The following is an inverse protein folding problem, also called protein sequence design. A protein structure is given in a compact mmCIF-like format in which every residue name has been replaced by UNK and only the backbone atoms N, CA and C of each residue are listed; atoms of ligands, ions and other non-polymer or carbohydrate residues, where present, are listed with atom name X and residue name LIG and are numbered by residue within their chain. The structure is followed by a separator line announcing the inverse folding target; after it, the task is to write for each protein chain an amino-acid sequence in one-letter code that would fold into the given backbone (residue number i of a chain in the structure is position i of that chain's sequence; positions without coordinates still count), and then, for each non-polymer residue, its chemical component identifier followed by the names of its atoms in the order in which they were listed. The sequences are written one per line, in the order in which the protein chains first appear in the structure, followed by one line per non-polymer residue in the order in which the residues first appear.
data_IF_209277900714
#
_entry.id   IF_209277900714
#
_cell.length_a   1.000
_cell.length_b   1.000
_cell.length_c   1.000
_cell.angle_alpha   90.00
_cell.angle_beta   90.00
_cell.angle_gamma   90.00
#
_symmetry.space_group_name_H-M   'P 1'
#
loop_
_entity.id
_entity.type
_entity.pdbx_description
1 polymer ?
#
# COMPACT_ATOMS: atom_id res chain seq x y z
N UNK A 1 76.64 100.98 60.30
CA UNK A 1 76.59 100.31 59.14
C UNK A 1 77.42 99.42 59.52
N UNK A 2 76.96 98.29 58.86
CA UNK A 2 77.23 96.95 57.82
C UNK A 2 78.76 96.29 58.11
N UNK A 3 78.91 95.15 59.29
CA UNK A 3 79.55 93.77 58.98
C UNK A 3 78.36 92.59 59.89
N UNK A 4 77.60 92.79 60.12
CA UNK A 4 76.84 91.27 60.94
C UNK A 4 76.17 90.71 59.30
N UNK A 5 76.71 90.90 58.26
CA UNK A 5 76.23 89.66 57.36
C UNK A 5 77.43 88.97 56.64
N UNK A 6 78.68 88.94 57.50
CA UNK A 6 79.85 88.38 56.79
C UNK A 6 79.93 87.26 57.58
N UNK A 7 79.65 86.90 58.87
CA UNK A 7 79.57 85.82 59.33
C UNK A 7 78.66 84.61 59.15
N UNK A 8 77.43 84.29 58.46
CA UNK A 8 76.64 83.89 57.90
C UNK A 8 77.17 82.91 56.47
N UNK A 9 78.12 83.77 55.74
CA UNK A 9 78.58 82.97 54.37
C UNK A 9 79.78 82.05 54.74
N UNK A 10 80.57 82.37 56.01
CA UNK A 10 81.95 81.86 55.96
C UNK A 10 81.46 79.94 56.92
N UNK A 11 80.25 80.02 57.38
CA UNK A 11 80.10 79.04 57.77
C UNK A 11 79.32 77.66 56.84
N UNK A 12 78.85 78.21 55.94
CA UNK A 12 78.11 77.60 54.88
C UNK A 12 78.89 77.05 53.96
N UNK A 13 80.28 78.05 54.13
CA UNK A 13 81.41 77.27 53.18
C UNK A 13 82.01 76.04 53.70
N UNK A 14 82.06 76.33 54.59
CA UNK A 14 82.98 74.78 55.76
C UNK A 14 82.12 73.91 55.73
N UNK A 15 80.62 73.82 55.22
CA UNK A 15 79.71 72.69 55.97
C UNK A 15 78.95 72.15 54.27
N UNK A 16 79.51 72.41 53.52
CA UNK A 16 79.21 72.37 52.28
C UNK A 16 80.09 70.56 51.64
N UNK A 17 81.28 70.81 52.00
CA UNK A 17 81.95 68.95 51.93
C UNK A 17 81.35 68.08 53.07
N UNK A 18 80.90 68.31 54.24
CA UNK A 18 80.16 67.47 54.59
C UNK A 18 78.88 66.87 54.46
N UNK A 19 78.29 67.63 54.06
CA UNK A 19 76.77 67.36 53.22
C UNK A 19 77.10 66.12 52.33
N UNK A 20 77.67 66.41 51.14
CA UNK A 20 78.29 65.91 50.21
C UNK A 20 78.80 64.60 50.52
N UNK A 21 79.53 64.29 51.74
CA UNK A 21 80.32 62.83 52.11
C UNK A 21 79.20 62.59 53.10
N UNK A 22 78.37 62.99 54.01
CA UNK A 22 77.09 62.44 53.79
C UNK A 22 76.09 61.44 53.44
N UNK A 23 75.86 62.46 52.29
CA UNK A 23 75.32 61.82 50.81
C UNK A 23 75.71 60.77 49.94
N UNK A 24 77.29 60.81 50.39
CA UNK A 24 78.13 59.84 49.46
C UNK A 24 78.24 58.56 50.31
N UNK A 25 77.89 58.60 51.81
CA UNK A 25 77.80 57.66 52.59
C UNK A 25 76.58 57.18 52.60
N UNK A 26 75.61 57.94 52.82
CA UNK A 26 74.15 57.14 52.57
C UNK A 26 73.48 56.28 51.44
N UNK A 27 74.37 57.16 50.24
CA UNK A 27 73.94 57.33 48.84
C UNK A 27 73.79 54.83 48.86
N UNK A 28 75.05 54.21 49.24
CA UNK A 28 75.80 52.61 48.74
C UNK A 28 74.49 52.16 49.62
N UNK A 29 74.40 52.76 51.14
CA UNK A 29 72.90 52.27 51.93
C UNK A 29 71.49 52.30 51.64
N UNK A 30 70.50 53.50 50.65
CA UNK A 30 69.92 53.61 50.05
C UNK A 30 69.79 52.74 48.89
N UNK A 31 71.13 52.67 48.04
CA UNK A 31 70.96 51.78 47.01
C UNK A 31 71.20 50.48 47.38
N UNK A 32 70.97 49.56 48.32
CA UNK A 32 71.20 48.74 49.19
C UNK A 32 69.78 48.27 49.66
N UNK A 33 69.17 49.60 50.48
CA UNK A 33 67.76 49.48 50.44
C UNK A 33 66.73 49.51 49.43
N UNK A 34 66.89 50.15 48.60
CA UNK A 34 66.37 50.22 47.09
C UNK A 34 66.48 48.75 46.57
N UNK A 35 67.86 47.73 46.38
CA UNK A 35 68.10 46.72 45.97
C UNK A 35 67.41 46.10 46.10
N UNK A 36 67.21 45.50 48.00
CA UNK A 36 66.42 44.75 48.39
C UNK A 36 64.96 45.11 48.72
N UNK A 37 64.32 46.34 48.67
CA UNK A 37 62.97 46.62 48.11
C UNK A 37 62.79 46.08 46.93
N UNK A 38 63.37 46.44 45.84
CA UNK A 38 63.23 46.13 44.06
C UNK A 38 63.30 44.67 44.29
N UNK A 39 64.32 43.76 45.12
CA UNK A 39 64.50 42.39 44.77
C UNK A 39 63.55 41.65 45.85
N UNK A 40 62.72 42.12 46.79
CA UNK A 40 61.72 41.64 47.26
C UNK A 40 60.35 42.16 46.52
N UNK A 41 60.19 43.22 46.24
CA UNK A 41 58.96 43.12 45.09
C UNK A 41 58.80 41.88 43.53
N UNK A 42 60.38 42.30 43.12
CA UNK A 42 60.54 41.14 42.30
C UNK A 42 60.15 39.42 42.74
N UNK A 43 60.44 39.61 44.05
CA UNK A 43 59.92 37.71 44.28
C UNK A 43 58.55 37.84 44.62
N UNK A 44 57.57 38.68 44.86
CA UNK A 44 56.26 39.01 45.29
C UNK A 44 55.70 38.93 43.67
N UNK A 45 56.27 39.78 42.86
CA UNK A 45 55.65 39.64 41.40
C UNK A 45 55.87 38.27 40.69
N UNK A 46 56.66 37.60 41.17
CA UNK A 46 57.50 36.33 40.91
C UNK A 46 56.46 35.09 41.61
N UNK A 47 56.31 35.40 42.68
CA UNK A 47 55.43 34.44 43.46
C UNK A 47 53.58 34.58 42.72
N UNK A 48 53.29 35.81 42.30
CA UNK A 48 52.11 36.28 42.14
C UNK A 48 52.27 35.35 40.54
N UNK A 49 53.08 35.73 39.81
CA UNK A 49 53.04 35.05 38.35
C UNK A 49 52.82 33.38 38.54
N UNK A 50 53.63 33.02 39.37
CA UNK A 50 53.53 31.27 39.31
C UNK A 50 52.54 31.01 40.05
N UNK A 51 51.63 32.21 40.78
CA UNK A 51 50.26 31.26 41.21
C UNK A 51 49.48 32.04 40.30
N UNK A 52 49.13 32.77 39.42
CA UNK A 52 48.76 33.26 38.02
C UNK A 52 48.67 31.85 36.88
N UNK A 53 49.99 31.84 36.52
CA UNK A 53 50.32 31.03 35.53
C UNK A 53 50.10 29.56 36.41
N UNK A 54 49.81 28.62 37.52
CA UNK A 54 49.30 27.49 38.13
C UNK A 54 48.12 27.45 37.75
N UNK A 55 47.30 29.21 38.58
CA UNK A 55 45.70 28.49 38.08
C UNK A 55 45.31 28.65 36.94
N UNK A 56 45.80 29.46 36.05
CA UNK A 56 45.45 29.19 34.33
C UNK A 56 45.87 27.79 33.91
N UNK A 57 46.82 27.06 34.28
CA UNK A 57 47.11 25.97 33.93
C UNK A 57 46.13 24.78 33.90
N UNK A 58 45.77 24.96 35.47
CA UNK A 58 45.13 24.12 36.34
C UNK A 58 43.37 24.14 35.74
N UNK A 59 42.89 25.80 35.12
CA UNK A 59 41.92 26.54 34.57
C UNK A 59 41.63 25.67 33.23
N UNK A 60 43.19 26.02 32.26
CA UNK A 60 43.45 25.46 30.90
C UNK A 60 42.81 23.93 31.10
N UNK A 61 43.33 22.93 31.72
CA UNK A 61 43.29 21.80 31.68
C UNK A 61 41.80 21.01 32.07
N UNK A 62 40.94 22.17 32.89
CA UNK A 62 39.84 22.04 33.19
C UNK A 62 38.85 22.18 32.22
N UNK A 63 39.07 23.25 31.28
CA UNK A 63 38.34 24.14 30.24
C UNK A 63 38.45 22.27 29.24
N UNK A 64 39.62 21.89 29.05
CA UNK A 64 39.83 20.99 27.69
C UNK A 64 39.33 19.50 28.25
N UNK A 65 39.24 19.23 29.43
CA UNK A 65 38.29 18.33 29.78
C UNK A 65 36.95 18.52 30.06
N UNK A 66 36.14 19.97 30.28
CA UNK A 66 34.75 19.83 29.87
C UNK A 66 34.50 19.68 28.76
N UNK A 67 35.39 20.24 27.67
CA UNK A 67 35.64 20.33 26.46
C UNK A 67 35.28 19.08 25.40
N UNK A 68 36.50 18.04 26.15
CA UNK A 68 36.38 17.09 25.69
C UNK A 68 34.99 15.66 26.11
N UNK A 69 34.71 16.03 27.09
CA UNK A 69 33.59 15.66 27.84
C UNK A 69 32.27 16.12 27.32
N UNK A 70 32.31 17.52 27.13
CA UNK A 70 30.98 17.82 26.01
C UNK A 70 31.02 17.56 24.31
N UNK A 71 31.99 16.77 23.64
CA UNK A 71 32.55 16.39 22.66
C UNK A 71 31.98 14.85 22.76
N UNK A 72 32.36 14.20 23.64
CA UNK A 72 31.89 12.51 24.03
C UNK A 72 30.53 12.47 24.16
N UNK A 73 30.10 13.37 24.82
CA UNK A 73 28.45 13.58 24.96
C UNK A 73 27.64 13.45 23.72
N UNK A 74 28.08 14.53 23.14
CA UNK A 74 27.64 14.90 22.11
C UNK A 74 28.17 13.78 20.76
N UNK A 75 28.81 13.17 20.92
CA UNK A 75 29.32 11.78 20.16
C UNK A 75 28.47 10.95 20.25
N UNK A 76 27.86 10.89 21.91
CA UNK A 76 27.00 9.56 22.51
C UNK A 76 25.58 9.87 22.06
N UNK A 77 25.29 11.00 22.06
CA UNK A 77 23.62 11.52 21.68
C UNK A 77 23.56 11.44 20.29
N UNK A 78 24.31 12.16 19.16
CA UNK A 78 24.40 11.53 17.78
C UNK A 78 24.34 10.24 17.38
N UNK A 79 25.40 8.94 18.04
CA UNK A 79 25.22 7.28 18.25
C UNK A 79 23.80 6.88 18.70
N UNK A 80 23.46 7.65 19.42
CA UNK A 80 21.94 6.93 20.09
C UNK A 80 20.87 6.91 19.33
N UNK A 81 20.96 8.43 18.73
CA UNK A 81 19.67 8.45 17.87
C UNK A 81 19.88 8.45 16.58
N UNK A 82 21.23 8.09 15.98
CA UNK A 82 21.59 7.52 14.44
C UNK A 82 20.71 5.81 14.86
N UNK A 83 21.00 5.39 16.23
CA UNK A 83 20.44 3.89 16.37
C UNK A 83 19.09 4.02 16.91
N UNK A 84 18.20 4.80 17.62
CA UNK A 84 17.03 4.92 17.50
C UNK A 84 15.88 5.03 15.93
N UNK A 85 16.94 5.83 15.03
CA UNK A 85 16.16 6.29 14.16
C UNK A 85 16.27 4.92 12.97
N UNK A 86 17.33 3.99 13.05
CA UNK A 86 18.03 2.89 12.29
C UNK A 86 16.65 1.66 13.12
N UNK A 87 16.27 1.83 14.38
CA UNK A 87 15.50 0.84 14.80
C UNK A 87 13.84 1.05 14.31
N UNK A 88 13.69 2.46 14.72
CA UNK A 88 11.91 3.47 14.16
C UNK A 88 11.84 2.99 12.30
N UNK A 89 13.28 3.03 11.37
CA UNK A 89 12.58 2.24 10.00
C UNK A 89 12.66 1.21 10.20
N UNK A 90 13.02 0.34 10.83
CA UNK A 90 13.15 -1.14 10.92
C UNK A 90 11.52 -1.17 11.62
N UNK A 91 11.08 -0.67 12.29
CA UNK A 91 9.67 -0.84 13.16
C UNK A 91 8.98 -0.10 11.60
N UNK A 92 8.88 0.56 11.06
CA UNK A 92 8.57 0.89 10.03
C UNK A 92 7.90 -0.17 8.92
N UNK A 93 9.42 -0.46 8.25
CA UNK A 93 9.54 -1.62 7.07
C UNK A 93 8.40 -2.49 7.86
N UNK A 94 8.84 -3.07 9.11
CA UNK A 94 8.43 -4.33 9.74
C UNK A 94 6.58 -4.45 9.57
N UNK A 95 5.94 -3.04 10.29
CA UNK A 95 4.86 -2.80 10.11
C UNK A 95 4.09 -3.27 8.66
N UNK A 96 5.06 -2.11 7.84
CA UNK A 96 4.41 -2.01 6.19
C UNK A 96 4.06 -3.65 5.81
N UNK A 97 5.22 -4.74 6.11
CA UNK A 97 5.54 -5.97 5.63
C UNK A 97 4.52 -6.65 6.58
N UNK A 98 4.31 -6.69 7.73
CA UNK A 98 2.91 -7.09 8.40
C UNK A 98 1.43 -6.66 7.76
N UNK A 99 1.31 -5.19 7.77
CA UNK A 99 0.05 -5.08 6.47
C UNK A 99 -0.12 -5.75 5.14
N UNK A 100 0.98 -5.87 4.75
CA UNK A 100 1.25 -6.37 3.06
C UNK A 100 0.62 -8.05 3.24
N UNK A 101 1.77 -8.76 4.56
CA UNK A 101 1.18 -10.12 4.85
C UNK A 101 -0.29 -10.43 4.65
N UNK A 102 -0.74 -9.81 6.22
CA UNK A 102 -2.14 -9.66 5.82
C UNK A 102 -3.36 -9.77 4.81
N UNK A 103 -3.08 -8.52 3.99
CA UNK A 103 -3.79 -8.15 2.81
C UNK A 103 -3.34 -9.24 1.89
N UNK A 104 -1.93 -9.98 1.88
CA UNK A 104 -2.20 -10.72 0.86
C UNK A 104 -2.75 -12.40 1.17
N UNK A 105 -2.51 -12.64 2.74
CA UNK A 105 -3.57 -13.84 3.27
C UNK A 105 -5.08 -13.48 3.19
N UNK A 106 -5.70 -12.17 3.04
CA UNK A 106 -7.20 -11.75 2.73
C UNK A 106 -7.13 -12.12 1.52
N UNK A 107 -6.59 -11.74 0.62
CA UNK A 107 -6.85 -11.42 -0.92
C UNK A 107 -6.39 -13.79 -1.26
N UNK A 108 -5.84 -13.85 -1.11
CA UNK A 108 -4.96 -15.55 -1.04
C UNK A 108 -6.75 -16.64 -0.61
N UNK A 109 -7.27 -16.15 0.90
CA UNK A 109 -8.81 -16.62 1.45
C UNK A 109 -9.90 -16.52 -0.03
N UNK A 110 -9.95 -15.10 -0.26
CA UNK A 110 -10.66 -14.74 -0.94
C UNK A 110 -10.89 -15.08 -2.38
N UNK A 111 -9.55 -15.40 -3.19
CA UNK A 111 -9.32 -16.29 -3.86
C UNK A 111 -9.46 -17.32 -4.16
N UNK A 112 -9.23 -18.26 -3.28
CA UNK A 112 -9.35 -19.29 -3.03
C UNK A 112 -11.13 -19.69 -2.81
N UNK A 113 -11.84 -19.23 -1.90
CA UNK A 113 -13.17 -18.70 -1.62
C UNK A 113 -13.99 -18.82 -3.28
N UNK A 114 -13.85 -17.75 -3.79
CA UNK A 114 -14.04 -17.23 -5.46
C UNK A 114 -13.92 -18.39 -6.33
N UNK A 115 -12.96 -19.11 -6.55
CA UNK A 115 -12.50 -20.43 -7.36
C UNK A 115 -13.40 -21.72 -6.48
N UNK A 116 -13.44 -21.91 -5.62
CA UNK A 116 -14.63 -22.79 -5.06
C UNK A 116 -16.10 -22.46 -5.51
N UNK A 117 -16.66 -21.21 -5.09
CA UNK A 117 -18.00 -20.59 -5.41
C UNK A 117 -17.92 -20.96 -6.78
N UNK A 118 -17.09 -20.65 -7.46
CA UNK A 118 -17.00 -20.73 -9.26
C UNK A 118 -16.80 -22.10 -9.86
N UNK A 119 -15.96 -23.08 -9.28
CA UNK A 119 -16.75 -24.40 -9.69
C UNK A 119 -17.83 -25.09 -9.02
N UNK A 120 -18.09 -25.00 -7.95
CA UNK A 120 -19.66 -25.30 -7.72
C UNK A 120 -20.46 -24.58 -8.62
N UNK A 121 -20.63 -23.58 -8.76
CA UNK A 121 -21.49 -23.04 -10.09
C UNK A 121 -21.35 -23.73 -11.30
N UNK A 122 -19.78 -24.10 -11.84
CA UNK A 122 -20.04 -24.45 -13.04
C UNK A 122 -20.37 -26.22 -13.03
N UNK A 123 -20.27 -26.76 -11.51
CA UNK A 123 -20.81 -27.95 -11.65
C UNK A 123 -22.50 -27.83 -11.37
N UNK A 124 -22.89 -26.89 -11.29
CA UNK A 124 -24.26 -26.50 -11.12
C UNK A 124 -24.86 -26.61 -12.46
N UNK A 125 -24.49 -25.58 -13.22
CA UNK A 125 -24.24 -25.06 -14.32
C UNK A 125 -24.63 -26.52 -15.42
N UNK A 126 -23.66 -27.06 -15.41
CA UNK A 126 -23.37 -28.42 -15.93
C UNK A 126 -24.50 -29.38 -16.37
N UNK A 127 -24.53 -29.70 -14.59
CA UNK A 127 -25.87 -30.87 -13.98
C UNK A 127 -27.05 -30.34 -14.24
N UNK A 128 -27.37 -29.00 -14.45
CA UNK A 128 -28.76 -28.36 -14.92
C UNK A 128 -29.07 -28.38 -16.29
N UNK A 129 -27.90 -28.48 -17.47
CA UNK A 129 -27.63 -28.73 -18.58
C UNK A 129 -28.22 -30.30 -19.09
N UNK A 130 -27.19 -30.95 -18.82
CA UNK A 130 -27.49 -33.07 -18.52
C UNK A 130 -29.33 -32.68 -17.95
N UNK A 131 -29.60 -32.29 -17.20
CA UNK A 131 -31.12 -32.45 -16.55
C UNK A 131 -31.80 -32.16 -17.31
N UNK A 132 -31.89 -30.79 -17.88
CA UNK A 132 -33.09 -29.68 -19.15
C UNK A 132 -32.86 -30.48 -20.16
N UNK A 133 -31.97 -30.93 -20.74
CA UNK A 133 -31.74 -32.02 -21.91
C UNK A 133 -32.16 -33.16 -21.89
N UNK A 134 -32.00 -34.27 -20.81
CA UNK A 134 -32.86 -34.87 -20.48
C UNK A 134 -34.27 -34.87 -20.32
N UNK A 135 -34.67 -33.95 -19.87
CA UNK A 135 -36.20 -33.95 -19.59
C UNK A 135 -36.89 -33.20 -20.80
N UNK A 136 -35.81 -32.28 -21.90
CA UNK A 136 -36.55 -31.99 -22.87
C UNK A 136 -36.63 -33.45 -24.24
N UNK A 137 -36.02 -34.16 -24.28
CA UNK A 137 -35.76 -35.43 -24.57
C UNK A 137 -36.92 -36.47 -24.40
N UNK A 138 -37.21 -36.67 -22.83
CA UNK A 138 -38.52 -37.07 -22.26
C UNK A 138 -39.83 -36.69 -22.35
N UNK A 139 -39.62 -35.07 -22.65
CA UNK A 139 -40.85 -34.29 -23.07
C UNK A 139 -41.52 -34.75 -24.41
N UNK A 140 -40.24 -35.06 -26.02
CA UNK A 140 -40.62 -35.45 -26.84
C UNK A 140 -41.09 -36.43 -26.70
N UNK A 141 -40.25 -37.32 -26.61
CA UNK A 141 -41.13 -38.91 -25.86
C UNK A 141 -42.51 -39.06 -25.75
N UNK A 142 -42.63 -38.92 -24.63
CA UNK A 142 -44.32 -38.71 -23.85
C UNK A 142 -44.86 -37.89 -24.92
N UNK A 143 -44.68 -36.87 -25.28
CA UNK A 143 -45.89 -35.99 -26.34
C UNK A 143 -45.93 -36.49 -27.80
N UNK A 144 -44.75 -37.01 -27.97
CA UNK A 144 -45.05 -38.09 -29.60
C UNK A 144 -45.77 -39.44 -28.77
N UNK A 145 -45.77 -39.95 -28.00
CA UNK A 145 -46.62 -41.17 -27.64
C UNK A 145 -47.80 -41.01 -27.74
N UNK A 146 -48.74 -39.43 -26.39
CA UNK A 146 -49.58 -38.84 -26.17
C UNK A 146 -49.83 -38.58 -28.09
N UNK A 147 -49.49 -37.89 -29.04
CA UNK A 147 -50.08 -37.52 -30.03
C UNK A 147 -50.23 -39.08 -30.96
N UNK A 148 -49.48 -39.93 -30.80
CA UNK A 148 -49.91 -41.15 -31.65
C UNK A 148 -51.37 -41.51 -31.15
N UNK A 149 -51.55 -41.59 -29.82
CA UNK A 149 -52.45 -42.25 -28.83
C UNK A 149 -53.81 -41.11 -29.73
N UNK A 150 -53.47 -39.68 -29.94
CA UNK A 150 -54.44 -38.98 -30.14
C UNK A 150 -55.30 -38.98 -31.29
N UNK A 151 -54.13 -39.13 -32.50
CA UNK A 151 -54.28 -39.76 -34.05
C UNK A 151 -54.62 -41.06 -33.59
N UNK A 152 -54.48 -41.91 -33.16
CA UNK A 152 -55.08 -43.24 -33.58
C UNK A 152 -56.44 -43.19 -33.14
N UNK A 153 -56.78 -42.44 -32.28
CA UNK A 153 -58.31 -42.37 -31.69
C UNK A 153 -58.97 -41.43 -32.79
N UNK A 154 -58.27 -40.29 -33.18
CA UNK A 154 -59.01 -39.88 -34.29
C UNK A 154 -59.39 -41.01 -35.30
N UNK A 155 -58.54 -41.20 -35.63
CA UNK A 155 -58.83 -42.02 -37.17
C UNK A 155 -59.77 -43.31 -36.19
N UNK A 156 -59.76 -43.37 -35.21
CA UNK A 156 -60.57 -44.59 -34.90
C UNK A 156 -62.41 -43.97 -34.63
N UNK A 157 -62.20 -42.99 -34.49
CA UNK A 157 -63.33 -41.70 -34.45
C UNK A 157 -64.02 -41.20 -35.68
N UNK A 158 -63.11 -41.92 -36.60
CA UNK A 158 -63.36 -41.24 -38.40
C UNK A 158 -64.09 -42.40 -39.13
N UNK A 159 -63.33 -43.75 -38.33
CA UNK A 159 -64.23 -44.82 -38.90
C UNK A 159 -65.31 -45.39 -38.52
N UNK A 160 -65.46 -44.68 -36.72
CA UNK A 160 -67.00 -44.91 -36.64
C UNK A 160 -67.81 -44.33 -37.42
N UNK A 161 -67.78 -42.71 -37.82
CA UNK A 161 -68.08 -41.90 -38.28
C UNK A 161 -68.84 -42.08 -39.75
N UNK A 162 -67.91 -42.42 -40.40
CA UNK A 162 -67.51 -43.05 -41.82
C UNK A 162 -68.77 -44.64 -41.75
N UNK A 163 -68.51 -44.91 -40.82
CA UNK A 163 -69.79 -46.54 -40.84
C UNK A 163 -70.69 -45.87 -40.61
N UNK A 164 -71.29 -45.00 -39.67
CA UNK A 164 -72.83 -44.38 -39.24
C UNK A 164 -72.80 -43.46 -40.83
N UNK A 165 -72.24 -42.85 -41.47
CA UNK A 165 -72.54 -42.37 -42.66
C UNK A 165 -72.90 -42.72 -43.76
N UNK A 166 -72.19 -44.27 -44.05
CA UNK A 166 -72.73 -45.41 -44.62
C UNK A 166 -74.18 -46.08 -44.34
N UNK A 167 -74.26 -46.30 -42.76
CA UNK A 167 -75.91 -46.75 -42.61
C UNK A 167 -76.86 -45.75 -43.10
N UNK A 168 -76.98 -44.58 -42.55
CA UNK A 168 -78.16 -43.33 -42.54
C UNK A 168 -78.03 -42.92 -44.23
N UNK A 169 -77.15 -42.75 -44.86
CA UNK A 169 -77.01 -41.87 -46.19
C UNK A 169 -76.81 -43.16 -47.09
N UNK A 170 -76.89 -44.15 -47.15
CA UNK A 170 -76.57 -45.27 -48.35
C UNK A 170 -77.82 -45.18 -49.35
N UNK A 171 -78.66 -44.49 -49.25
CA UNK A 171 -79.81 -44.01 -50.02
C UNK A 171 -79.71 -42.45 -51.22
N UNK A 172 -78.47 -41.54 -50.88
CA UNK A 172 -78.15 -40.79 -51.23
C UNK A 172 -76.80 -40.65 -51.11
N UNK A 173 -76.07 -40.97 -52.01
CA UNK A 173 -74.79 -40.70 -53.00
C UNK A 173 -74.31 -39.52 -52.86
N UNK A 174 -74.65 -38.41 -53.13
CA UNK A 174 -74.61 -37.53 -52.61
C UNK A 174 -74.13 -36.47 -51.23
N UNK A 175 -74.95 -37.01 -50.24
CA UNK A 175 -75.11 -36.44 -49.25
C UNK A 175 -73.86 -37.54 -48.24
N UNK A 176 -73.66 -38.65 -48.76
CA UNK A 176 -72.71 -39.55 -48.12
C UNK A 176 -71.30 -39.21 -48.56
N UNK A 177 -70.84 -38.76 -49.97
CA UNK A 177 -69.81 -38.01 -50.22
C UNK A 177 -69.31 -36.99 -49.35
N UNK A 178 -70.33 -35.84 -49.39
CA UNK A 178 -69.95 -34.83 -48.60
C UNK A 178 -69.86 -34.97 -47.21
N UNK A 179 -70.36 -35.99 -46.68
CA UNK A 179 -69.98 -36.24 -45.49
C UNK A 179 -69.19 -36.97 -45.02
N UNK A 180 -68.79 -38.05 -45.94
CA UNK A 180 -67.00 -38.83 -46.05
C UNK A 180 -66.13 -37.48 -46.39
N UNK A 181 -66.27 -36.82 -46.99
CA UNK A 181 -65.15 -35.83 -47.34
C UNK A 181 -64.94 -34.77 -46.13
N UNK A 182 -65.97 -34.05 -45.58
CA UNK A 182 -65.91 -33.58 -43.84
C UNK A 182 -65.15 -34.26 -43.07
N UNK A 183 -65.41 -35.28 -43.07
CA UNK A 183 -64.83 -36.45 -41.45
C UNK A 183 -63.34 -36.79 -42.22
N UNK A 184 -62.88 -36.66 -43.70
CA UNK A 184 -61.73 -36.84 -44.20
C UNK A 184 -60.95 -35.57 -43.74
N UNK A 185 -61.52 -34.09 -44.29
CA UNK A 185 -61.27 -32.95 -43.43
C UNK A 185 -60.66 -32.66 -41.91
N UNK A 186 -61.66 -33.34 -41.61
CA UNK A 186 -61.43 -33.44 -40.19
C UNK A 186 -60.44 -34.25 -39.40
N UNK A 187 -60.25 -35.15 -39.74
CA UNK A 187 -58.83 -36.50 -39.70
C UNK A 187 -57.75 -35.46 -40.05
N UNK A 188 -57.88 -34.90 -41.14
CA UNK A 188 -56.62 -34.47 -42.10
C UNK A 188 -55.99 -33.25 -41.51
N UNK A 189 -57.22 -32.08 -40.44
CA UNK A 189 -56.82 -30.83 -39.98
C UNK A 189 -55.94 -31.36 -38.51
N UNK A 190 -56.60 -32.81 -38.12
CA UNK A 190 -55.87 -32.98 -37.00
C UNK A 190 -54.63 -33.99 -36.84
N UNK A 191 -54.29 -34.40 -37.89
CA UNK A 191 -52.92 -34.62 -38.55
C UNK A 191 -51.72 -33.65 -38.88
N UNK A 192 -52.35 -32.66 -39.30
CA UNK A 192 -51.18 -31.63 -39.36
C UNK A 192 -51.66 -30.42 -38.41
N UNK A 193 -52.15 -30.31 -37.73
CA UNK A 193 -51.81 -29.35 -36.36
C UNK A 193 -51.29 -30.30 -35.20
N UNK A 194 -51.48 -31.68 -35.20
CA UNK A 194 -50.47 -32.59 -34.52
C UNK A 194 -49.00 -32.14 -34.90
N UNK A 195 -48.80 -32.49 -36.40
CA UNK A 195 -47.25 -32.33 -37.21
C UNK A 195 -47.31 -31.02 -37.17
N UNK A 196 -47.80 -29.84 -37.04
CA UNK A 196 -46.95 -28.49 -36.95
C UNK A 196 -46.17 -28.31 -35.43
N UNK A 197 -47.67 -28.74 -34.50
CA UNK A 197 -46.84 -28.78 -32.90
C UNK A 197 -45.61 -29.24 -33.02
N UNK A 198 -45.46 -30.88 -33.51
CA UNK A 198 -44.31 -31.50 -33.19
C UNK A 198 -43.16 -30.79 -33.76
N UNK A 199 -43.50 -30.14 -34.74
CA UNK A 199 -42.14 -29.51 -35.57
C UNK A 199 -41.65 -27.81 -34.94
N UNK A 200 -42.92 -27.12 -33.77
CA UNK A 200 -43.01 -26.39 -33.03
C UNK A 200 -42.07 -26.84 -31.93
N UNK A 201 -42.62 -28.14 -31.44
CA UNK A 201 -41.92 -28.56 -30.15
C UNK A 201 -40.76 -28.82 -29.96
N UNK A 202 -40.09 -29.27 -31.62
CA UNK A 202 -38.56 -29.69 -32.08
C UNK A 202 -38.08 -28.49 -32.29
N UNK A 203 -38.44 -27.05 -32.36
CA UNK A 203 -37.78 -25.92 -32.88
C UNK A 203 -37.58 -24.92 -31.18
N UNK A 204 -38.72 -25.16 -30.32
CA UNK A 204 -38.69 -24.56 -28.93
C UNK A 204 -37.35 -25.39 -28.04
N UNK A 205 -37.69 -26.49 -28.58
CA UNK A 205 -36.26 -27.27 -27.62
C UNK A 205 -34.79 -26.91 -28.42
N UNK A 206 -34.93 -26.89 -29.74
CA UNK A 206 -33.11 -26.14 -29.81
C UNK A 206 -32.87 -24.80 -29.36
N UNK A 207 -33.96 -24.07 -29.66
CA UNK A 207 -33.96 -22.63 -29.30
C UNK A 207 -33.89 -22.47 -27.65
N UNK A 208 -34.14 -23.65 -26.57
CA UNK A 208 -33.73 -23.54 -25.25
C UNK A 208 -32.16 -24.33 -25.32
N UNK A 209 -31.69 -25.50 -26.32
CA UNK A 209 -30.54 -25.68 -26.37
C UNK A 209 -29.68 -24.71 -26.33
N UNK A 210 -29.83 -23.99 -27.46
CA UNK A 210 -29.08 -22.75 -27.94
C UNK A 210 -29.14 -21.48 -26.79
N UNK A 211 -29.68 -21.32 -26.20
CA UNK A 211 -29.90 -20.63 -25.04
C UNK A 211 -29.43 -21.09 -23.78
N UNK A 212 -29.52 -22.23 -23.11
CA UNK A 212 -28.21 -23.18 -22.57
C UNK A 212 -26.68 -22.98 -22.67
N UNK A 213 -26.59 -23.65 -24.46
CA UNK A 213 -25.16 -23.17 -24.79
C UNK A 213 -24.82 -22.10 -24.52
N UNK A 214 -25.49 -20.36 -24.56
CA UNK A 214 -24.80 -19.11 -24.55
C UNK A 214 -25.09 -18.98 -23.10
N UNK A 215 -26.05 -19.46 -21.99
CA UNK A 215 -25.49 -19.18 -20.50
C UNK A 215 -24.46 -20.04 -19.90
N UNK A 216 -24.15 -21.22 -20.60
CA UNK A 216 -22.68 -21.68 -20.45
C UNK A 216 -21.68 -21.00 -20.89
N UNK A 217 -21.09 -20.66 -22.05
CA UNK A 217 -20.57 -19.90 -22.56
C UNK A 217 -20.51 -18.12 -21.81
N UNK A 218 -21.49 -17.59 -21.44
CA UNK A 218 -21.20 -16.51 -20.88
C UNK A 218 -21.05 -16.98 -19.48
N UNK A 219 -21.62 -17.80 -18.90
CA UNK A 219 -20.68 -18.38 -17.16
C UNK A 219 -19.18 -18.88 -17.73
N UNK A 220 -18.52 -19.13 -18.25
CA UNK A 220 -17.32 -19.48 -18.70
C UNK A 220 -16.68 -18.29 -19.13
N UNK A 221 -16.86 -17.20 -20.04
CA UNK A 221 -16.35 -15.91 -20.26
C UNK A 221 -16.39 -15.06 -19.33
N UNK A 222 -17.54 -15.02 -18.27
CA UNK A 222 -17.50 -14.33 -17.13
C UNK A 222 -16.30 -14.85 -15.68
N UNK A 223 -16.15 -16.42 -15.88
CA UNK A 223 -15.05 -16.50 -15.20
C UNK A 223 -13.45 -16.35 -15.44
N UNK A 224 -13.63 -16.39 -16.74
CA UNK A 224 -11.77 -16.27 -17.69
C UNK A 224 -11.99 -14.78 -17.35
N UNK A 225 -12.96 -13.73 -17.40
CA UNK A 225 -12.58 -12.47 -17.23
C UNK A 225 -12.60 -12.32 -15.86
N UNK A 226 -12.88 -12.60 -14.73
CA UNK A 226 -12.93 -12.62 -13.69
C UNK A 226 -11.64 -12.97 -12.78
N UNK A 227 -11.04 -14.41 -13.39
CA UNK A 227 -10.12 -14.41 -13.87
C UNK A 227 -8.88 -13.27 -13.92
N UNK A 228 -9.23 -13.13 -15.70
CA UNK A 228 -7.93 -12.23 -15.95
C UNK A 228 -7.79 -11.06 -14.73
N UNK A 229 -9.24 -10.39 -14.64
CA UNK A 229 -9.06 -9.20 -14.15
C UNK A 229 -8.59 -8.97 -12.72
N UNK A 230 -8.95 -10.13 -11.81
CA UNK A 230 -8.45 -10.59 -10.49
C UNK A 230 -6.72 -10.60 -10.49
N UNK A 231 -6.61 -11.41 -11.60
CA UNK A 231 -5.55 -11.39 -11.50
C UNK A 231 -4.33 -10.04 -11.63
N UNK A 232 -4.84 -9.46 -12.79
CA UNK A 232 -3.92 -8.09 -13.32
C UNK A 232 -4.19 -6.84 -12.46
N UNK A 233 -4.98 -6.59 -11.23
CA UNK A 233 -5.71 -5.76 -10.52
C UNK A 233 -4.51 -6.07 -9.00
N UNK A 234 -3.78 -7.54 -8.88
CA UNK A 234 -3.39 -7.35 -8.00
C UNK A 234 -1.88 -7.53 -8.13
N UNK A 235 -1.17 -8.02 -9.27
CA UNK A 235 0.37 -7.43 -9.42
C UNK A 235 0.12 -5.98 -9.48
N UNK A 236 0.49 -5.87 -8.52
CA UNK A 236 1.33 -4.82 -7.79
C UNK A 236 1.58 -3.42 -8.74
N UNK A 237 0.96 -2.47 -9.40
CA UNK A 237 0.90 -1.10 -9.44
C UNK A 237 2.25 -0.97 -9.25
N UNK A 238 2.96 -1.22 -9.74
CA UNK A 238 4.47 -1.04 -9.59
C UNK A 238 4.74 0.30 -10.48
N UNK A 239 4.13 1.39 -10.71
CA UNK A 239 4.19 2.75 -11.03
C UNK A 239 4.88 3.39 -9.62
N UNK A 240 6.09 3.73 -9.12
CA UNK A 240 6.37 4.46 -8.52
C UNK A 240 7.27 5.55 -9.66
N UNK A 241 5.98 6.40 -10.39
CA UNK A 241 6.60 7.61 -10.90
C UNK A 241 6.49 8.36 -9.18
N UNK A 242 7.90 8.11 -8.67
CA UNK A 242 8.01 9.23 -8.12
C UNK A 242 9.00 9.84 -8.66
N UNK A 243 8.65 11.23 -9.52
CA UNK A 243 9.84 12.50 -9.81
C UNK A 243 10.40 12.43 -9.05
N UNK A 244 11.90 12.15 -8.47
CA UNK A 244 12.71 12.54 -7.97
C UNK A 244 13.33 13.66 -8.49
N UNK A 245 12.75 14.94 -8.13
CA UNK A 245 12.92 16.18 -8.45
C UNK A 245 14.59 16.35 -8.32
N UNK A 246 15.15 16.29 -9.97
CA UNK A 246 16.64 16.74 -10.29
C UNK A 246 17.09 18.11 -9.23
N UNK A 247 16.90 17.82 -7.89
CA UNK A 247 17.91 18.85 -7.27
C UNK A 247 19.27 18.61 -6.60
N UNK A 248 20.10 19.26 -7.67
CA UNK A 248 21.27 19.58 -7.06
C UNK A 248 22.44 18.53 -7.64
N UNK A 249 23.29 19.04 -8.94
CA UNK A 249 24.39 18.44 -8.97
C UNK A 249 24.84 18.85 -10.52
N UNK A 250 25.52 20.54 -10.00
CA UNK A 250 26.63 20.81 -10.99
C UNK A 250 27.00 22.36 -10.10
N UNK A 251 27.49 21.84 -9.27
CA UNK A 251 29.57 22.36 -9.48
C UNK A 251 29.31 24.09 -10.20
N UNK A 252 29.81 24.95 -8.63
CA UNK A 252 30.76 25.57 -8.64
C UNK A 252 31.80 25.93 -9.98
N UNK A 253 31.89 26.92 -11.01
CA UNK A 253 32.70 27.49 -11.18
C UNK A 253 32.59 28.90 -11.55
#
# INVERSE_FOLDING_TARGET
MSILSVVGSVFKTITGPLGILEDWAKEPLKRWENNRNEANKDRDVERSIRQQTGVETVKSELRMKEAKHQADLEIKMKTEINRINAETDQWIKNQEFQRMKDVAAAVATYRERLTELQLNTIRAIGNMDIELRAKAQDLILCKTKEYKALQDKAQKDAEEEFERIIEKFSSNERIMDIMITNAQKKLASVIDGTSQFLLGLNDDIQKMNNNIDLITRSGQAFIDRQIDSQFNCLSLSNKNDVQVENAQAEEIQ
#
